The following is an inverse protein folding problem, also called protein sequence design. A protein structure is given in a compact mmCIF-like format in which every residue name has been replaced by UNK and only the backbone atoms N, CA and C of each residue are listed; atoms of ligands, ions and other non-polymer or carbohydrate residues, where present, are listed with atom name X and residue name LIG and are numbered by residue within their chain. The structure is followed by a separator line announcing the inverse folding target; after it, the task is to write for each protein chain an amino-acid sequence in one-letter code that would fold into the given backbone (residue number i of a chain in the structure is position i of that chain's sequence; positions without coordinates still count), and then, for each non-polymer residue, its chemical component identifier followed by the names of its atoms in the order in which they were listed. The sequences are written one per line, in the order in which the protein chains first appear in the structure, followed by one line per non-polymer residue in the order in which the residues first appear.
data_IF_467277306587
#
_entry.id   IF_467277306587
#
_cell.length_a   1.000
_cell.length_b   1.000
_cell.length_c   1.000
_cell.angle_alpha   90.00
_cell.angle_beta   90.00
_cell.angle_gamma   90.00
#
_symmetry.space_group_name_H-M   'P 1'
#
loop_
_entity.id
_entity.type
_entity.pdbx_description
1 polymer ?
#
# COMPACT_ATOMS: atom_id res chain seq x y z
N UNK A 1 -21.42 -16.72 -12.05
CA UNK A 1 -22.34 -16.07 -11.69
C UNK A 1 -21.14 -14.82 -11.37
N UNK A 2 -19.47 -15.13 -10.36
CA UNK A 2 -19.19 -13.69 -10.74
C UNK A 2 -18.04 -13.38 -11.47
N UNK A 3 -17.94 -13.88 -12.46
CA UNK A 3 -17.34 -13.86 -14.01
C UNK A 3 -18.35 -13.50 -15.07
N UNK A 4 -19.92 -13.66 -14.69
CA UNK A 4 -20.96 -13.23 -15.01
C UNK A 4 -21.17 -11.40 -14.81
N UNK A 5 -21.31 -11.17 -13.47
CA UNK A 5 -21.15 -9.80 -12.69
C UNK A 5 -19.73 -8.81 -13.28
N UNK A 6 -18.87 -9.59 -13.32
CA UNK A 6 -17.52 -8.77 -13.74
C UNK A 6 -17.67 -8.44 -15.07
N UNK A 7 -18.15 -9.35 -16.12
CA UNK A 7 -18.16 -8.82 -17.58
C UNK A 7 -19.24 -8.25 -18.03
N UNK A 8 -20.40 -7.97 -16.97
CA UNK A 8 -21.38 -7.07 -17.12
C UNK A 8 -21.42 -5.64 -16.65
N UNK A 9 -20.36 -5.32 -15.55
CA UNK A 9 -19.92 -4.21 -15.18
C UNK A 9 -18.35 -3.50 -15.37
N UNK A 10 -18.05 -4.44 -16.46
CA UNK A 10 -17.22 -3.88 -17.29
C UNK A 10 -17.11 -3.06 -17.85
N UNK A 11 -19.01 -3.30 -18.75
CA UNK A 11 -19.27 -1.70 -19.24
C UNK A 11 -19.75 -0.72 -18.62
N UNK A 12 -18.54 0.45 -18.80
CA UNK A 12 -18.83 1.94 -18.20
C UNK A 12 -20.67 2.14 -17.83
N UNK A 13 -20.99 1.39 -17.51
CA UNK A 13 -22.32 2.46 -16.94
C UNK A 13 -23.32 2.54 -15.80
N UNK A 14 -23.48 3.54 -15.50
CA UNK A 14 -23.56 3.64 -13.98
C UNK A 14 -25.04 2.96 -13.51
N UNK A 15 -25.87 2.84 -14.45
CA UNK A 15 -27.17 2.13 -14.18
C UNK A 15 -27.20 0.89 -14.14
N UNK A 16 -26.18 0.08 -14.57
CA UNK A 16 -25.39 -1.46 -14.35
C UNK A 16 -24.96 -1.77 -13.03
N UNK A 17 -23.88 -0.32 -12.57
CA UNK A 17 -23.49 -0.34 -11.43
C UNK A 17 -24.24 -0.46 -9.82
N UNK A 18 -25.04 0.49 -10.38
CA UNK A 18 -26.23 1.34 -9.42
C UNK A 18 -27.59 -0.08 -9.11
N UNK A 19 -27.75 -0.99 -9.96
CA UNK A 19 -28.04 -2.01 -9.79
C UNK A 19 -27.59 -3.87 -9.52
N UNK A 20 -26.16 -3.68 -9.17
CA UNK A 20 -25.35 -4.55 -8.66
C UNK A 20 -25.26 -3.42 -7.37
N UNK A 21 -25.47 -2.71 -6.92
CA UNK A 21 -24.92 -2.01 -5.67
C UNK A 21 -26.06 -1.93 -4.63
N UNK A 22 -26.52 -3.43 -4.35
CA UNK A 22 -28.19 -3.68 -3.52
C UNK A 22 -26.98 -4.57 -2.29
N UNK A 23 -27.95 -4.53 -1.23
CA UNK A 23 -27.68 -5.00 0.10
C UNK A 23 -27.41 -6.87 -0.17
N UNK A 24 -28.35 -7.28 -1.30
CA UNK A 24 -28.35 -8.66 -1.47
C UNK A 24 -27.40 -9.34 -2.43
N UNK A 25 -26.67 -8.31 -3.11
CA UNK A 25 -25.65 -8.84 -3.66
C UNK A 25 -24.53 -8.30 -3.27
N UNK A 26 -24.12 -7.67 -1.86
CA UNK A 26 -23.34 -7.85 -0.69
C UNK A 26 -23.44 -8.73 0.22
N UNK A 27 -24.06 -9.64 0.33
CA UNK A 27 -24.86 -10.82 1.16
C UNK A 27 -24.03 -12.01 0.11
N UNK A 28 -24.80 -11.80 -1.31
CA UNK A 28 -24.95 -13.30 -2.11
C UNK A 28 -22.72 -13.18 -2.32
N UNK A 29 -22.31 -11.69 -2.74
CA UNK A 29 -20.54 -12.18 -2.06
C UNK A 29 -20.18 -12.19 -1.07
N UNK A 30 -20.32 -12.16 -0.26
CA UNK A 30 -20.42 -12.67 1.32
C UNK A 30 -20.27 -13.99 1.43
N UNK A 31 -21.38 -14.64 0.98
CA UNK A 31 -21.53 -16.01 0.83
C UNK A 31 -21.48 -17.00 0.08
N UNK A 32 -20.58 -16.23 -1.39
CA UNK A 32 -19.69 -16.76 -2.15
C UNK A 32 -18.66 -17.03 -1.54
N UNK A 33 -17.99 -16.19 -1.09
CA UNK A 33 -16.00 -16.24 0.09
C UNK A 33 -16.37 -17.48 0.40
N UNK A 34 -17.18 -18.55 1.04
CA UNK A 34 -17.63 -19.72 1.51
C UNK A 34 -17.11 -20.80 0.51
N UNK A 35 -17.38 -20.69 -0.86
CA UNK A 35 -17.00 -21.45 -1.65
C UNK A 35 -15.81 -21.13 -2.55
N UNK A 36 -14.89 -20.17 -2.31
CA UNK A 36 -13.88 -19.73 -3.21
C UNK A 36 -12.79 -19.70 -2.38
N UNK A 37 -12.61 -21.45 -2.72
CA UNK A 37 -11.24 -21.90 -2.03
C UNK A 37 -9.99 -22.29 -2.85
N UNK A 38 -10.49 -21.84 -3.85
CA UNK A 38 -9.18 -21.96 -5.40
C UNK A 38 -8.58 -20.24 -5.09
N UNK A 39 -7.37 -20.30 -5.84
CA UNK A 39 -6.73 -18.75 -6.25
C UNK A 39 -7.78 -18.17 -7.48
N UNK A 40 -7.98 -19.32 -8.28
CA UNK A 40 -9.59 -18.83 -9.75
C UNK A 40 -10.31 -18.09 -9.42
N UNK A 41 -10.81 -18.67 -8.39
CA UNK A 41 -12.37 -18.18 -7.56
C UNK A 41 -12.23 -16.75 -6.87
N UNK A 42 -11.09 -17.02 -5.97
CA UNK A 42 -10.71 -15.81 -5.30
C UNK A 42 -10.92 -14.56 -6.34
N UNK A 43 -9.52 -15.45 -7.07
CA UNK A 43 -9.47 -13.62 -8.49
C UNK A 43 -11.09 -13.03 -8.78
N UNK A 44 -11.57 -14.52 -9.47
CA UNK A 44 -12.72 -13.25 -10.05
C UNK A 44 -13.70 -12.93 -8.91
N UNK A 45 -14.33 -13.43 -7.89
CA UNK A 45 -15.38 -12.93 -6.72
C UNK A 45 -14.04 -11.46 -6.77
N UNK A 46 -12.83 -11.02 -6.35
CA UNK A 46 -12.49 -9.79 -6.22
C UNK A 46 -12.54 -9.04 -7.12
N UNK A 47 -12.22 -9.55 -8.63
CA UNK A 47 -12.50 -8.44 -9.72
C UNK A 47 -13.79 -8.31 -9.83
N UNK A 48 -15.18 -8.60 -9.74
CA UNK A 48 -16.30 -8.86 -9.58
C UNK A 48 -16.15 -7.38 -8.67
N UNK A 49 -15.76 -7.67 -7.52
CA UNK A 49 -16.31 -6.95 -6.30
C UNK A 49 -15.57 -5.09 -6.68
N UNK A 50 -13.73 -5.50 -7.38
CA UNK A 50 -12.96 -4.08 -7.92
C UNK A 50 -14.01 -3.62 -9.27
N UNK A 51 -14.77 -4.03 -10.12
CA UNK A 51 -15.69 -3.67 -10.90
C UNK A 51 -16.83 -3.06 -10.21
N UNK A 52 -17.70 -3.37 -9.41
CA UNK A 52 -18.36 -2.96 -8.86
C UNK A 52 -18.48 -1.72 -8.22
N UNK A 53 -16.98 -1.10 -7.69
CA UNK A 53 -16.22 -0.54 -6.52
C UNK A 53 -15.49 0.45 -7.46
N UNK A 54 -15.18 0.30 -8.69
CA UNK A 54 -14.19 1.08 -9.21
C UNK A 54 -14.32 2.49 -9.61
N UNK A 55 -15.43 2.30 -10.45
CA UNK A 55 -16.24 3.60 -10.89
C UNK A 55 -17.53 4.65 -10.06
N UNK A 56 -17.83 3.96 -8.70
CA UNK A 56 -18.87 4.18 -8.28
C UNK A 56 -18.81 5.24 -7.14
N UNK A 57 -19.82 5.49 -6.89
CA UNK A 57 -20.06 7.04 -5.53
C UNK A 57 -19.37 6.56 -4.08
N UNK A 58 -19.41 7.40 -3.44
CA UNK A 58 -19.29 7.02 -1.87
C UNK A 58 -20.07 6.02 -1.74
N UNK A 59 -21.42 6.08 -1.56
CA UNK A 59 -22.18 5.47 -1.34
C UNK A 59 -22.14 4.15 -1.79
N UNK A 60 -22.28 3.47 -2.85
CA UNK A 60 -22.22 1.92 -4.07
C UNK A 60 -21.00 1.91 -2.40
N UNK A 61 -19.67 2.42 -2.38
CA UNK A 61 -18.54 2.02 -1.69
C UNK A 61 -18.68 1.41 -0.06
N UNK A 62 -19.84 2.54 0.59
CA UNK A 62 -20.47 2.32 1.50
C UNK A 62 -21.21 1.33 1.47
N UNK A 63 -21.75 0.20 0.68
CA UNK A 63 -22.43 -0.62 1.11
C UNK A 63 -21.38 -1.74 0.62
N UNK A 64 -20.39 -1.67 0.43
CA UNK A 64 -19.32 -2.95 0.34
C UNK A 64 -18.63 -2.83 1.48
N UNK A 65 -18.22 -1.65 2.34
CA UNK A 65 -17.90 -1.11 3.31
C UNK A 65 -18.36 -2.18 4.30
N UNK A 66 -18.68 -3.07 4.66
CA UNK A 66 -19.53 -3.94 6.09
C UNK A 66 -18.91 -5.32 6.79
N UNK A 67 -19.08 -5.52 7.56
CA UNK A 67 -18.08 -6.45 8.46
C UNK A 67 -18.12 -8.01 7.77
N UNK A 68 -19.43 -8.48 7.00
CA UNK A 68 -19.09 -9.34 6.08
C UNK A 68 -18.48 -9.43 4.93
N UNK A 69 -18.19 -8.21 4.23
CA UNK A 69 -16.80 -7.90 3.37
C UNK A 69 -15.34 -8.58 3.88
N UNK A 70 -15.39 -7.56 5.12
CA UNK A 70 -13.82 -7.65 5.75
C UNK A 70 -13.82 -9.30 6.02
N UNK A 71 -15.19 -9.93 6.62
CA UNK A 71 -14.44 -11.25 6.73
C UNK A 71 -14.69 -12.48 5.63
N UNK A 72 -15.18 -11.78 4.55
CA UNK A 72 -14.89 -12.02 2.89
C UNK A 72 -13.72 -12.34 2.16
N UNK A 73 -13.15 -11.15 2.23
CA UNK A 73 -11.71 -10.71 2.21
C UNK A 73 -10.73 -11.17 3.18
N UNK A 74 -10.98 -11.63 4.40
CA UNK A 74 -9.79 -12.48 5.31
C UNK A 74 -9.98 -13.63 4.76
N UNK A 75 -11.24 -14.24 4.15
CA UNK A 75 -11.72 -15.66 4.38
C UNK A 75 -10.79 -16.00 2.91
N UNK A 76 -10.98 -15.50 1.91
CA UNK A 76 -10.37 -15.23 0.71
C UNK A 76 -8.89 -15.15 0.62
N UNK A 77 -8.44 -14.47 1.45
CA UNK A 77 -6.87 -14.44 1.43
C UNK A 77 -6.22 -15.63 1.71
N UNK A 78 -7.27 -16.77 2.79
CA UNK A 78 -6.86 -17.78 2.88
C UNK A 78 -6.64 -18.92 1.15
N UNK A 79 -7.00 -18.67 0.35
CA UNK A 79 -6.66 -19.09 -0.57
C UNK A 79 -6.30 -18.59 -2.34
N UNK A 80 -5.66 -17.32 -1.59
CA UNK A 80 -5.33 -16.40 -2.17
C UNK A 80 -3.35 -16.61 -2.94
N UNK A 81 -3.30 -18.14 -3.01
CA UNK A 81 -2.09 -18.52 -3.38
C UNK A 81 -1.12 -18.19 -4.71
N UNK A 82 -2.06 -17.01 -5.77
CA UNK A 82 -1.57 -16.87 -6.62
C UNK A 82 -1.32 -15.12 -6.99
N UNK A 83 -0.14 -14.80 -7.31
CA UNK A 83 -0.15 -12.82 -7.29
C UNK A 83 -1.04 -12.30 -7.82
N UNK A 84 -2.19 -12.81 -9.00
CA UNK A 84 -2.71 -12.40 -9.31
C UNK A 84 -4.33 -12.54 -8.31
N UNK A 85 -4.33 -12.98 -7.45
CA UNK A 85 -5.75 -13.66 -6.78
C UNK A 85 -4.79 -12.10 -5.48
N UNK A 86 -3.84 -12.30 -4.83
CA UNK A 86 -3.16 -11.44 -4.05
C UNK A 86 -4.05 -10.19 -4.47
N UNK A 87 -3.30 -9.69 -6.25
CA UNK A 87 -3.72 -8.50 -7.12
C UNK A 87 -4.71 -8.18 -6.49
N UNK A 88 -5.65 -8.61 -7.16
CA UNK A 88 -7.02 -8.72 -6.94
C UNK A 88 -8.08 -7.97 -5.78
N UNK A 89 -7.69 -9.23 -4.74
CA UNK A 89 -8.28 -8.89 -3.23
C UNK A 89 -7.73 -7.33 -2.77
N UNK A 90 -6.63 -6.98 -3.13
CA UNK A 90 -6.22 -5.86 -2.85
C UNK A 90 -6.53 -4.70 -3.91
N UNK A 91 -6.69 -4.75 -4.50
CA UNK A 91 -7.31 -4.37 -5.67
C UNK A 91 -9.07 -3.90 -5.27
N UNK A 92 -9.63 -4.92 -4.89
CA UNK A 92 -11.21 -4.30 -4.37
C UNK A 92 -11.30 -3.97 -2.87
N UNK A 93 -10.31 -4.46 -2.29
CA UNK A 93 -10.14 -3.58 -0.68
C UNK A 93 -9.46 -1.70 -1.03
N UNK A 94 -8.54 -1.49 -1.81
CA UNK A 94 -8.07 -0.25 -2.51
C UNK A 94 -9.70 0.12 -3.34
N UNK A 95 -10.23 -0.16 -3.78
CA UNK A 95 -11.85 0.64 -4.58
C UNK A 95 -12.53 0.87 -3.40
N UNK A 96 -12.60 -0.21 -2.34
CA UNK A 96 -14.07 0.32 -1.16
C UNK A 96 -13.24 1.51 -0.33
N UNK A 97 -12.26 1.22 -0.03
CA UNK A 97 -11.66 2.63 0.85
C UNK A 97 -11.08 4.09 0.41
N UNK A 98 -11.21 3.96 -1.15
CA UNK A 98 -10.51 4.99 -1.88
C UNK A 98 -11.67 5.70 -1.86
N UNK A 99 -11.38 7.11 -1.27
CA UNK A 99 -12.26 8.44 -1.31
C UNK A 99 -13.11 8.32 -0.08
N UNK A 100 -13.64 7.72 0.55
CA UNK A 100 -14.40 7.03 1.79
C UNK A 100 -13.66 7.85 3.14
N UNK A 101 -14.60 7.81 3.77
CA UNK A 101 -14.41 9.09 5.15
C UNK A 101 -13.72 7.86 6.00
N UNK A 102 -12.97 8.35 7.34
CA UNK A 102 -12.77 7.27 8.05
C UNK A 102 -13.10 5.98 8.87
N UNK A 103 -14.23 6.06 8.78
CA UNK A 103 -15.45 5.09 9.45
C UNK A 103 -15.10 3.60 8.73
N UNK A 104 -15.20 4.16 7.04
CA UNK A 104 -15.27 2.91 5.76
C UNK A 104 -13.74 2.30 6.36
N UNK A 105 -12.69 3.35 6.53
CA UNK A 105 -11.09 2.87 6.74
C UNK A 105 -10.86 1.95 7.74
N UNK A 106 -11.58 2.09 8.78
CA UNK A 106 -11.42 1.52 10.25
C UNK A 106 -12.83 -0.09 10.19
N UNK A 107 -13.14 0.24 9.19
CA UNK A 107 -13.78 -1.33 9.37
C UNK A 107 -12.31 -2.24 8.73
N UNK A 108 -11.59 -1.63 7.73
CA UNK A 108 -10.70 -2.35 7.31
C UNK A 108 -9.49 -2.11 7.87
N UNK A 109 -9.36 -1.91 9.24
CA UNK A 109 -8.52 -1.51 9.98
C UNK A 109 -8.32 -3.07 11.11
N UNK A 110 -8.68 -4.47 10.48
CA UNK A 110 -9.23 -5.21 11.39
C UNK A 110 -7.78 -6.01 11.51
N UNK A 111 -7.63 -6.81 12.85
CA UNK A 111 -6.60 -7.79 12.68
C UNK A 111 -6.48 -8.67 11.82
N UNK A 112 -8.31 -9.19 11.16
CA UNK A 112 -8.02 -10.21 10.21
C UNK A 112 -7.74 -9.68 8.83
N UNK A 113 -7.54 -7.91 8.31
CA UNK A 113 -7.03 -7.83 7.45
C UNK A 113 -5.63 -7.44 7.55
N UNK A 114 -5.40 -7.23 8.61
CA UNK A 114 -3.80 -7.29 8.77
C UNK A 114 -3.23 -8.78 9.08
N UNK A 115 -3.57 -9.49 9.58
CA UNK A 115 -3.22 -11.30 8.73
C UNK A 115 -3.75 -11.10 7.41
N UNK A 116 -4.58 -11.07 7.18
CA UNK A 116 -4.82 -11.50 5.65
C UNK A 116 -3.31 -10.61 4.49
N UNK A 117 -3.57 -9.50 4.78
CA UNK A 117 -1.93 -8.63 4.30
C UNK A 117 -0.83 -9.50 4.16
N UNK A 118 -0.54 -9.77 5.83
CA UNK A 118 0.56 -10.75 5.68
C UNK A 118 0.87 -12.14 5.41
N UNK A 119 -0.58 -12.47 5.11
CA UNK A 119 -0.35 -13.88 4.75
C UNK A 119 -0.48 -13.74 3.14
N UNK A 120 -1.12 -12.62 2.53
CA UNK A 120 -1.13 -13.03 1.00
C UNK A 120 0.11 -12.36 0.37
N UNK A 121 1.05 -11.47 1.49
CA UNK A 121 2.59 -10.89 0.98
C UNK A 121 3.53 -12.10 1.17
N UNK A 122 3.08 -13.39 1.30
CA UNK A 122 4.00 -14.66 1.04
C UNK A 122 3.59 -15.16 -0.53
N UNK A 123 2.82 -14.43 -1.04
CA UNK A 123 2.12 -15.18 -2.84
C UNK A 123 2.50 -13.72 -3.22
N UNK A 124 2.80 -12.36 -3.05
CA UNK A 124 3.04 -11.06 -3.53
C UNK A 124 4.28 -11.41 -4.58
N UNK A 125 4.39 -12.47 -5.32
CA UNK A 125 6.01 -12.35 -6.30
C UNK A 125 6.23 -11.64 -7.32
N UNK A 126 5.11 -10.70 -7.35
CA UNK A 126 4.95 -9.87 -8.69
C UNK A 126 5.17 -8.14 -8.04
N UNK A 127 5.66 -7.40 -8.72
CA UNK A 127 5.53 -6.12 -8.68
C UNK A 127 4.66 -5.42 -8.49
N UNK A 128 3.39 -5.92 -9.45
CA UNK A 128 2.16 -5.58 -9.50
C UNK A 128 1.17 -6.32 -8.62
N UNK A 129 1.41 -7.31 -7.58
CA UNK A 129 1.08 -7.68 -6.83
C UNK A 129 1.02 -6.68 -5.49
N UNK A 130 2.71 -6.49 -5.12
CA UNK A 130 3.67 -5.60 -4.11
C UNK A 130 2.79 -4.35 -4.32
N UNK A 131 2.81 -3.90 -4.99
CA UNK A 131 1.87 -2.26 -5.63
C UNK A 131 0.43 -2.34 -5.05
N UNK A 132 -0.32 -3.62 -5.74
CA UNK A 132 -1.45 -3.42 -5.31
C UNK A 132 -1.70 -3.91 -3.46
N UNK A 133 -0.75 -4.88 -2.92
CA UNK A 133 -1.15 -4.83 -1.35
C UNK A 133 -0.80 -3.32 -0.84
N UNK A 134 0.53 -2.86 -1.28
CA UNK A 134 0.62 -1.43 -0.71
C UNK A 134 -0.36 -0.30 -0.69
N UNK A 135 -1.11 -0.35 -1.76
CA UNK A 135 -1.55 0.76 -1.97
C UNK A 135 -3.09 0.65 -1.76
N UNK A 136 -3.64 -0.67 -1.20
CA UNK A 136 -4.56 -0.90 -0.17
C UNK A 136 -4.21 -0.63 1.31
N UNK A 137 -3.08 -0.92 1.66
CA UNK A 137 -2.57 -0.51 2.74
C UNK A 137 -2.59 1.46 3.32
N UNK A 138 -1.89 1.55 2.08
CA UNK A 138 -1.84 3.36 2.15
C UNK A 138 -3.05 3.95 2.04
N UNK A 139 -4.56 3.55 1.65
CA UNK A 139 -5.71 3.75 0.93
C UNK A 139 -6.58 3.98 3.19
N UNK A 140 -5.92 2.57 3.70
CA UNK A 140 -6.82 2.45 4.77
C UNK A 140 -6.24 3.44 5.61
N UNK A 141 -4.83 3.71 5.64
CA UNK A 141 -3.80 4.03 7.03
C UNK A 141 -3.97 5.79 6.28
N UNK A 142 -3.93 5.68 4.94
CA UNK A 142 -4.10 7.45 4.53
C UNK A 142 -5.20 8.19 5.34
N UNK A 143 -4.89 9.39 6.12
CA UNK A 143 -5.55 10.65 6.37
C UNK A 143 -6.68 9.95 7.65
N UNK A 144 -5.84 8.81 7.91
CA UNK A 144 -7.26 8.43 9.13
C UNK A 144 -6.81 8.87 10.45
N UNK A 145 -6.92 8.20 11.44
CA UNK A 145 -6.24 8.36 12.79
C UNK A 145 -5.68 7.98 13.47
N UNK A 146 -5.05 7.95 14.16
CA UNK A 146 -3.73 7.37 14.79
C UNK A 146 -3.98 5.26 15.42
N UNK A 147 -5.44 5.15 15.24
CA UNK A 147 -5.73 3.47 15.92
C UNK A 147 -5.74 3.16 14.76
N UNK A 148 -6.08 3.24 13.45
CA UNK A 148 -5.59 3.23 12.15
C UNK A 148 -4.64 2.24 11.52
N UNK A 149 -3.61 3.84 11.51
CA UNK A 149 -2.01 3.37 11.36
C UNK A 149 -1.36 1.95 12.35
N UNK A 150 -1.69 2.39 13.90
CA UNK A 150 -1.50 1.51 14.84
C UNK A 150 -1.73 -0.04 14.36
N UNK A 151 -3.08 -0.05 14.09
CA UNK A 151 -3.40 -1.29 13.50
C UNK A 151 -2.67 -2.36 12.31
N UNK A 152 -2.56 -1.98 11.79
CA UNK A 152 -0.91 -2.22 10.34
C UNK A 152 0.75 -2.02 11.04
N UNK A 153 0.95 -1.27 12.27
CA UNK A 153 2.18 -1.63 13.39
C UNK A 153 2.09 -2.88 13.95
N UNK A 154 2.37 -4.00 13.13
CA UNK A 154 2.67 -5.26 13.44
C UNK A 154 3.88 -6.07 13.21
N UNK A 155 4.82 -6.80 13.63
CA UNK A 155 5.64 -7.68 13.08
C UNK A 155 5.37 -7.88 12.20
N UNK A 156 3.97 -8.43 11.79
CA UNK A 156 3.67 -9.24 10.41
C UNK A 156 3.30 -8.40 9.39
N UNK A 157 3.31 -7.13 9.25
CA UNK A 157 3.17 -6.14 8.64
C UNK A 157 4.86 -5.76 8.19
N UNK A 158 5.72 -5.79 8.95
CA UNK A 158 7.03 -5.62 8.89
C UNK A 158 7.72 -6.56 8.24
N UNK A 159 7.32 -7.79 8.32
CA UNK A 159 8.34 -9.03 7.67
C UNK A 159 7.80 -9.11 6.07
N UNK A 160 5.92 -8.72 6.03
CA UNK A 160 5.50 -8.45 5.04
C UNK A 160 6.43 -7.76 3.80
N UNK A 161 6.39 -6.40 4.40
CA UNK A 161 7.33 -4.94 3.73
C UNK A 161 8.65 -5.60 3.47
N UNK A 162 9.28 -6.30 4.56
CA UNK A 162 10.62 -6.79 4.21
C UNK A 162 10.64 -7.78 2.92
N UNK A 163 9.86 -8.56 3.39
CA UNK A 163 9.56 -9.54 2.29
C UNK A 163 9.10 -9.00 0.66
N UNK A 164 8.27 -8.28 0.50
CA UNK A 164 7.67 -7.82 -0.65
C UNK A 164 8.71 -6.78 -1.51
N UNK A 165 9.62 -6.12 -1.04
CA UNK A 165 10.65 -5.42 -0.86
C UNK A 165 11.75 -6.16 -1.85
N UNK A 166 11.59 -8.01 -1.50
CA UNK A 166 12.11 -8.14 -2.73
C UNK A 166 11.63 -8.41 -4.09
N UNK A 167 10.57 -8.17 -4.36
CA UNK A 167 9.45 -8.30 -5.63
C UNK A 167 9.07 -7.40 -6.09
N UNK A 168 9.42 -6.28 -5.06
CA UNK A 168 9.04 -4.43 -5.43
C UNK A 168 10.42 -4.13 -6.83
N UNK A 169 10.37 -4.91 -8.04
CA UNK A 169 11.40 -4.30 -9.16
C UNK A 169 10.85 -3.67 -9.82
N UNK A 170 10.01 -2.76 -9.63
CA UNK A 170 9.43 -1.87 -10.67
C UNK A 170 9.93 -0.54 -10.05
N UNK A 171 9.65 0.54 -10.59
CA UNK A 171 9.32 2.02 -9.69
C UNK A 171 8.57 2.45 -9.03
N UNK A 172 7.57 2.13 -9.97
CA UNK A 172 6.35 1.97 -8.92
C UNK A 172 6.12 0.84 -8.50
N UNK A 173 5.86 -0.31 -8.12
CA UNK A 173 5.84 -1.28 -7.06
C UNK A 173 6.99 -0.47 -5.54
N UNK A 174 7.91 -0.54 -5.71
CA UNK A 174 9.01 0.63 -4.59
C UNK A 174 8.27 2.03 -4.40
N UNK A 175 8.10 2.67 -5.21
CA UNK A 175 6.82 3.88 -4.56
C UNK A 175 5.87 3.43 -3.69
N UNK A 176 5.16 2.59 -4.41
CA UNK A 176 4.09 2.12 -3.22
C UNK A 176 3.94 1.70 -2.28
N UNK A 177 4.93 1.00 -2.15
CA UNK A 177 5.69 -0.07 -1.15
C UNK A 177 6.33 1.05 0.28
N UNK A 178 6.74 2.08 -0.21
CA UNK A 178 7.46 3.25 0.79
C UNK A 178 6.66 3.87 0.71
N UNK A 179 5.28 4.27 0.24
CA UNK A 179 4.35 4.98 0.55
C UNK A 179 3.46 4.32 1.57
N UNK A 180 3.29 3.00 1.78
CA UNK A 180 2.68 2.55 2.62
C UNK A 180 3.17 2.20 4.07
N UNK A 181 4.64 2.20 3.87
CA UNK A 181 5.64 2.15 5.03
C UNK A 181 5.06 3.79 5.72
N UNK A 182 5.42 4.81 4.55
CA UNK A 182 5.19 6.36 5.39
C UNK A 182 3.61 6.56 5.88
N UNK A 183 2.70 5.67 5.09
CA UNK A 183 0.90 6.08 5.41
C UNK A 183 1.13 5.41 7.24
N UNK A 184 1.62 4.56 7.44
CA UNK A 184 1.63 3.84 8.76
C UNK A 184 2.62 4.31 9.76
N UNK A 185 3.65 5.13 9.31
CA UNK A 185 4.32 6.00 10.58
C UNK A 185 4.39 7.26 10.27
N UNK A 186 3.53 8.04 9.71
CA UNK A 186 3.27 9.23 9.48
C UNK A 186 2.50 10.19 10.95
N UNK A 187 1.82 9.00 11.46
CA UNK A 187 1.54 10.18 13.02
C UNK A 187 2.93 10.03 14.00
N UNK A 188 1.99 10.72 14.89
CA UNK A 188 3.35 11.01 15.85
C UNK A 188 3.58 9.65 17.04
N UNK A 189 2.87 8.55 17.09
CA UNK A 189 3.70 7.64 17.99
C UNK A 189 4.75 7.08 17.47
N UNK A 190 5.45 7.28 18.31
CA UNK A 190 7.05 6.51 18.63
C UNK A 190 6.82 4.93 18.82
N UNK A 191 5.87 4.79 19.17
CA UNK A 191 5.75 2.82 19.17
C UNK A 191 5.37 2.56 17.85
N UNK A 192 4.79 3.01 17.07
CA UNK A 192 4.62 2.78 15.54
C UNK A 192 5.94 3.07 14.81
N UNK A 193 6.65 3.68 15.37
CA UNK A 193 7.45 4.07 14.70
C UNK A 193 8.85 3.11 14.46
N UNK A 194 8.87 3.24 15.81
CA UNK A 194 10.13 1.64 16.71
C UNK A 194 10.17 0.57 15.94
N UNK A 195 8.86 0.00 15.61
CA UNK A 195 8.22 -1.24 15.16
C UNK A 195 8.86 -1.28 13.33
N UNK A 196 9.16 0.06 12.52
CA UNK A 196 9.39 0.32 11.38
C UNK A 196 10.97 0.05 11.57
N UNK A 197 11.09 0.70 12.86
CA UNK A 197 13.01 0.69 12.82
C UNK A 197 13.24 -0.48 13.19
N UNK A 198 13.49 -1.49 12.24
CA UNK A 198 14.69 -2.78 12.28
C UNK A 198 15.31 -2.45 10.72
N UNK A 199 16.70 -3.29 11.25
CA UNK A 199 17.13 -3.08 9.69
C UNK A 199 16.71 -4.31 8.58
N UNK A 200 15.77 -5.14 8.88
CA UNK A 200 15.29 -5.46 7.60
C UNK A 200 14.20 -4.63 6.38
N UNK A 201 14.00 -3.30 7.37
CA UNK A 201 13.13 -2.41 6.70
C UNK A 201 14.21 -1.38 6.11
N UNK A 202 15.38 -0.94 6.74
CA UNK A 202 16.58 -0.14 6.34
C UNK A 202 16.80 -1.21 4.97
N UNK A 203 17.11 -2.23 5.34
CA UNK A 203 17.84 -2.84 4.13
C UNK A 203 17.01 -2.97 2.66
N UNK A 204 15.37 -3.20 3.04
CA UNK A 204 14.10 -2.98 2.37
C UNK A 204 14.23 -1.36 1.59
N UNK A 205 14.11 -0.47 2.01
CA UNK A 205 13.98 0.88 1.71
C UNK A 205 15.33 0.88 0.70
N UNK A 206 16.47 0.75 1.49
CA UNK A 206 17.53 0.77 0.62
C UNK A 206 17.77 -0.01 -0.71
N UNK A 207 17.39 -1.24 -0.83
CA UNK A 207 16.84 -1.83 -2.37
C UNK A 207 15.78 -0.86 -3.20
N UNK A 208 14.52 -0.89 -2.65
CA UNK A 208 14.13 -0.21 -2.94
C UNK A 208 14.25 1.21 -3.66
N UNK A 209 15.50 1.95 -3.28
CA UNK A 209 15.83 3.30 -3.43
C UNK A 209 17.15 2.92 -4.77
N UNK A 210 17.36 1.97 -4.32
CA UNK A 210 18.71 1.63 -5.81
C UNK A 210 17.81 1.03 -6.74
N UNK A 211 16.56 0.83 -7.03
CA UNK A 211 15.71 0.51 -7.86
C UNK A 211 14.31 1.84 -8.61
N UNK A 212 14.53 2.76 -7.72
CA UNK A 212 13.89 3.74 -8.16
C UNK A 212 14.92 4.67 -8.64
N UNK A 213 16.36 4.51 -8.93
CA UNK A 213 17.13 5.26 -9.32
C UNK A 213 18.12 4.51 -10.61
N UNK A 214 17.61 3.46 -11.52
CA UNK A 214 18.51 3.49 -12.80
C UNK A 214 18.77 3.97 -13.42
N UNK A 215 17.70 5.56 -13.67
CA UNK A 215 18.29 6.80 -14.58
C UNK A 215 17.05 7.54 -14.26
N UNK A 216 17.28 9.08 -13.89
CA UNK A 216 16.36 10.09 -14.07
C UNK A 216 17.03 11.57 -14.51
N UNK A 217 16.91 11.62 -15.57
CA UNK A 217 16.65 12.78 -15.87
C UNK A 217 14.97 13.24 -15.87
N UNK A 218 14.28 14.43 -15.51
CA UNK A 218 13.22 14.57 -15.11
C UNK A 218 11.98 13.59 -13.96
N UNK A 219 12.34 14.02 -12.88
CA UNK A 219 11.13 13.39 -11.61
C UNK A 219 11.79 13.19 -10.13
N UNK A 220 11.85 14.45 -9.70
CA UNK A 220 12.63 14.58 -8.59
C UNK A 220 11.70 14.54 -7.50
N UNK A 221 10.73 14.24 -7.30
CA UNK A 221 9.42 14.23 -6.52
C UNK A 221 9.59 13.13 -5.64
N UNK A 222 9.95 11.94 -6.65
CA UNK A 222 9.85 10.50 -5.98
C UNK A 222 11.19 10.39 -4.91
N UNK A 223 12.26 10.66 -5.59
CA UNK A 223 13.22 11.03 -5.07
C UNK A 223 13.01 11.65 -3.36
N UNK A 224 12.71 12.83 -3.35
CA UNK A 224 12.41 13.13 -2.45
C UNK A 224 11.74 12.69 -1.43
N UNK A 225 10.60 11.71 -1.55
CA UNK A 225 9.47 11.12 -0.92
C UNK A 225 10.28 9.73 -0.10
N UNK A 226 11.44 9.13 -0.96
CA UNK A 226 11.87 8.00 -0.34
C UNK A 226 13.03 8.60 0.57
N UNK A 227 14.19 10.04 0.40
CA UNK A 227 14.88 10.35 0.84
C UNK A 227 14.13 10.81 2.16
N UNK A 228 12.76 10.99 2.32
CA UNK A 228 11.93 12.07 3.30
C UNK A 228 11.94 10.99 4.68
N UNK A 229 11.65 9.71 3.62
CA UNK A 229 11.13 8.16 4.55
C UNK A 229 12.27 8.21 5.14
N UNK A 230 13.17 7.85 4.02
CA UNK A 230 15.15 7.10 4.93
C UNK A 230 15.52 8.51 5.86
N UNK A 231 15.41 9.95 5.25
CA UNK A 231 15.61 10.53 6.51
C UNK A 231 15.22 10.24 7.80
N UNK A 232 13.69 10.65 7.90
CA UNK A 232 12.78 10.47 9.00
C UNK A 232 12.80 9.08 9.89
N UNK A 233 13.28 8.22 9.11
CA UNK A 233 13.62 6.86 9.45
C UNK A 233 14.87 6.82 10.47
N UNK A 234 16.22 7.75 9.79
CA UNK A 234 17.16 7.60 10.05
C UNK A 234 17.46 8.54 11.23
N UNK A 235 16.55 9.80 11.50
CA UNK A 235 16.35 10.47 12.74
C UNK A 235 15.78 10.06 13.51
N UNK A 236 14.95 8.98 13.39
CA UNK A 236 14.28 8.48 14.94
C UNK A 236 15.45 7.14 15.16
N UNK A 237 16.30 6.59 13.88
CA UNK A 237 17.35 5.35 14.73
C UNK A 237 18.42 6.52 15.51
N UNK A 238 19.13 7.44 14.91
CA UNK A 238 20.03 8.00 15.85
C UNK A 238 19.82 8.86 17.15
N UNK A 239 18.84 8.40 17.63
CA UNK A 239 18.61 8.45 19.18
C UNK A 239 18.54 7.06 19.71
N UNK A 240 18.44 5.90 19.14
CA UNK A 240 18.66 4.15 19.67
C UNK A 240 19.41 3.47 18.99
N UNK A 241 20.61 3.41 18.16
CA UNK A 241 21.24 2.75 18.87
C UNK A 241 22.89 2.95 17.26
N UNK A 242 23.72 2.82 18.09
CA UNK A 242 24.93 3.14 17.30
C UNK A 242 25.29 2.57 16.13
N UNK A 243 24.62 2.22 14.83
CA UNK A 243 24.80 1.52 13.40
C UNK A 243 26.16 1.71 12.87
N UNK A 244 27.07 0.88 13.48
CA UNK A 244 28.24 1.03 12.30
C UNK A 244 28.19 -0.06 11.20
N UNK A 245 28.14 0.39 10.10
CA UNK A 245 28.19 -0.35 8.70
C UNK A 245 28.52 0.42 7.34
N UNK A 246 29.69 -0.34 7.16
CA UNK A 246 30.46 -0.28 5.54
C UNK A 246 29.85 0.37 4.32
N UNK A 247 28.81 1.27 4.73
CA UNK A 247 27.96 2.18 3.73
C UNK A 247 27.95 3.36 3.46
N UNK A 248 29.21 3.86 4.51
CA UNK A 248 29.77 5.24 4.50
C UNK A 248 30.12 5.92 3.23
N UNK A 249 30.87 5.23 2.33
CA UNK A 249 31.64 5.38 1.24
C UNK A 249 30.51 5.78 -0.29
N UNK A 250 29.34 5.59 0.01
CA UNK A 250 28.32 5.60 -0.78
C UNK A 250 27.05 6.96 -0.47
N UNK A 251 27.03 7.02 0.78
CA UNK A 251 26.31 7.70 1.40
C UNK A 251 27.45 9.37 1.35
N UNK A 252 28.48 9.26 1.74
CA UNK A 252 29.05 10.60 1.78
C UNK A 252 29.44 11.20 0.23
N UNK A 253 29.30 10.15 -0.75
CA UNK A 253 29.27 10.59 -2.36
C UNK A 253 28.35 11.30 -2.17
N UNK A 254 26.91 10.49 -2.01
CA UNK A 254 25.84 11.38 -2.38
C UNK A 254 25.58 12.88 -1.26
N UNK A 255 26.13 12.83 -0.32
CA UNK A 255 26.19 14.04 0.60
C UNK A 255 26.88 15.58 -0.03
N UNK A 256 28.04 14.66 -0.25
CA UNK A 256 29.49 15.76 -1.00
C UNK A 256 28.25 16.17 -2.14
N UNK A 257 27.67 15.63 -3.11
CA UNK A 257 26.97 15.99 -3.91
C UNK A 257 25.76 17.01 -3.89
N UNK A 258 25.33 16.98 -2.86
CA UNK A 258 23.87 17.71 -2.29
C UNK A 258 24.77 19.55 -1.92
N UNK A 259 25.29 18.95 -1.07
CA UNK A 259 26.41 20.79 -0.67
C UNK A 259 26.81 21.37 -1.97
N UNK A 260 27.12 20.49 -3.00
CA UNK A 260 28.06 21.07 -3.95
C UNK A 260 26.81 21.85 -4.69
N UNK A 261 25.35 21.09 -4.98
CA UNK A 261 24.29 22.00 -5.43
C UNK A 261 23.42 22.76 -5.05
N UNK A 262 23.34 22.76 -3.81
CA UNK A 262 23.24 23.81 -2.48
C UNK A 262 23.85 25.26 -2.98
N UNK A 263 24.91 24.60 -2.91
CA UNK A 263 25.96 25.94 -2.96
C UNK A 263 26.05 26.74 -3.79
N UNK A 264 25.23 26.18 -5.33
CA UNK A 264 25.05 26.50 -6.68
C UNK A 264 23.76 26.83 -7.10
N UNK A 265 22.64 26.64 -6.08
CA UNK A 265 21.64 27.02 -5.92
C UNK A 265 21.54 28.32 -5.41
N UNK A 266 21.90 28.62 -4.04
CA UNK A 266 22.21 29.93 -3.34
C UNK A 266 22.90 30.45 -4.05
N UNK A 267 23.96 30.72 -5.26
CA UNK A 267 24.33 31.71 -5.52
C UNK A 267 23.89 32.31 -7.02
N UNK A 268 22.59 31.77 -7.60
CA UNK A 268 22.30 31.81 -8.57
C UNK A 268 20.65 33.03 -8.39
N UNK A 269 20.74 33.35 -7.49
CA UNK A 269 19.39 34.51 -7.13
C UNK A 269 20.73 35.71 -6.90
N UNK A 270 19.79 36.32 -8.47
CA UNK A 270 20.20 37.30 -8.82
C UNK A 270 19.77 38.69 -8.38
N UNK A 271 19.50 39.61 -8.01
CA UNK A 271 18.66 40.71 -6.76
C UNK A 271 18.01 41.10 -8.23
N UNK A 272 16.55 41.60 -7.84
CA UNK A 272 15.25 41.92 -8.74
C UNK A 272 15.72 43.51 -8.94
N UNK A 273 15.45 44.02 -10.16
CA UNK A 273 15.62 45.47 -10.22
C UNK A 273 14.63 46.20 -9.83
N UNK A 274 14.84 47.31 -9.41
CA UNK A 274 14.04 48.36 -8.88
C UNK A 274 13.02 49.53 -9.94
#
# INVERSE_FOLDING_TARGET
LSTSISNITSGTDETVDAAFSTPAIVDAVARMSHHATTPEAVQWLSTSISSITSATDATVKALFATPAIVDAVARMSHHATTPEAVRWISISICNITAGTDATVKALFATPAIVDAVARMSHHATTPEAVRSISGSISNITGGSYTTVEAAFATPAIVDAVARMSHHATTPDAAQWLSTSISSITNGFDATVKAMFATPAIVDAVARMSSRCFPKFGDGGASALLLQIVATNLMKNFGDVVPYRVNHRKSIQTVSGSLQARGAELITTQAPLPS
#
